data_IF_607853354279
#
_entry.id   IF_607853354279
#
_cell.length_a   1.000
_cell.length_b   1.000
_cell.length_c   1.000
_cell.angle_alpha   90.00
_cell.angle_beta   90.00
_cell.angle_gamma   90.00
#
_symmetry.space_group_name_H-M   'P 1'
#
loop_
_entity.id
_entity.type
_entity.pdbx_description
1 polymer ?
#
# COMPACT_ATOMS: atom_id res chain seq x y z
N UNK A 1 17.79 25.96 4.31
CA UNK A 1 17.93 25.06 5.64
C UNK A 1 16.57 24.15 5.43
N UNK A 2 16.47 22.78 5.13
CA UNK A 2 15.70 21.96 5.71
C UNK A 2 14.92 21.98 6.84
N UNK A 3 13.73 22.05 7.11
CA UNK A 3 13.11 21.55 8.90
C UNK A 3 12.05 20.59 8.84
N UNK A 4 12.48 19.79 9.77
CA UNK A 4 11.30 18.38 9.79
C UNK A 4 10.18 18.92 10.23
N UNK A 5 9.13 18.76 9.27
CA UNK A 5 7.86 18.55 9.84
C UNK A 5 7.34 18.54 11.23
N UNK A 6 6.72 19.31 11.95
CA UNK A 6 6.25 18.47 13.21
C UNK A 6 4.85 17.49 12.56
N UNK A 7 4.81 16.13 13.35
CA UNK A 7 4.15 15.79 13.19
C UNK A 7 2.45 15.85 12.75
N UNK A 8 1.79 16.53 13.54
CA UNK A 8 0.52 17.16 13.17
C UNK A 8 0.48 18.12 11.50
N UNK A 9 1.55 18.65 11.36
CA UNK A 9 1.62 19.57 9.93
C UNK A 9 1.71 18.59 8.67
N UNK A 10 2.11 17.45 9.25
CA UNK A 10 2.12 16.62 8.25
C UNK A 10 0.73 15.38 7.84
N UNK A 11 0.13 15.27 9.24
CA UNK A 11 -1.29 14.67 8.84
C UNK A 11 -2.30 15.69 8.43
N UNK A 12 -1.98 16.72 8.45
CA UNK A 12 -3.15 18.32 8.34
C UNK A 12 -2.59 18.14 6.72
N UNK A 13 -1.54 18.13 6.47
CA UNK A 13 -0.87 18.28 4.62
C UNK A 13 -1.49 17.40 3.84
N UNK A 14 -1.38 16.13 4.62
CA UNK A 14 -2.16 14.85 3.83
C UNK A 14 -3.27 15.00 3.73
N UNK A 15 -4.15 14.96 4.82
CA UNK A 15 -5.51 15.47 4.49
C UNK A 15 -6.14 16.31 3.51
N UNK A 16 -5.63 17.70 3.36
CA UNK A 16 -5.13 18.57 2.30
C UNK A 16 -5.71 17.78 0.77
N UNK A 17 -4.19 17.06 0.91
CA UNK A 17 -4.01 16.58 -0.81
C UNK A 17 -4.66 15.76 -1.25
N UNK A 18 -5.20 14.66 -0.31
CA UNK A 18 -5.81 13.80 -0.59
C UNK A 18 -5.72 12.40 -1.34
N UNK A 19 -6.37 11.39 -1.86
CA UNK A 19 -5.28 10.35 -2.07
C UNK A 19 -4.99 10.70 -3.62
N UNK A 20 -5.27 11.18 -4.58
CA UNK A 20 -4.95 11.41 -6.18
C UNK A 20 -3.79 11.79 -6.68
N UNK A 21 -3.03 12.79 -5.38
CA UNK A 21 -1.77 13.68 -5.76
C UNK A 21 -0.71 12.22 -4.96
N UNK A 22 -0.60 11.86 -4.06
CA UNK A 22 -0.31 10.63 -3.42
C UNK A 22 0.03 9.46 -4.07
N UNK A 23 -1.01 9.26 -5.10
CA UNK A 23 -1.11 8.28 -6.31
C UNK A 23 -0.20 8.72 -6.95
N UNK A 24 -0.31 9.56 -7.89
CA UNK A 24 0.47 10.29 -8.95
C UNK A 24 2.11 9.84 -8.56
N UNK A 25 2.36 10.66 -6.99
CA UNK A 25 3.60 10.31 -7.07
C UNK A 25 4.10 9.37 -6.51
N UNK A 26 3.52 8.42 -6.34
CA UNK A 26 4.05 6.84 -6.06
C UNK A 26 3.94 6.19 -7.57
N UNK A 27 3.44 6.68 -8.41
CA UNK A 27 3.26 6.37 -9.82
C UNK A 27 4.36 6.56 -10.49
N UNK A 28 4.93 8.12 -10.42
CA UNK A 28 6.02 8.36 -10.40
C UNK A 28 7.20 8.06 -10.19
N UNK A 29 7.24 7.73 -8.27
CA UNK A 29 8.77 7.04 -8.05
C UNK A 29 8.74 6.00 -7.87
N UNK A 30 7.91 4.74 -7.79
CA UNK A 30 7.50 3.72 -7.99
C UNK A 30 8.62 2.69 -9.37
N UNK A 31 9.36 1.84 -8.87
CA UNK A 31 10.18 1.54 -9.37
C UNK A 31 11.38 0.78 -8.84
N UNK A 32 12.27 -0.91 -9.89
CA UNK A 32 13.75 -0.83 -9.57
C UNK A 32 14.31 0.26 -9.59
N UNK A 33 15.02 0.65 -8.52
CA UNK A 33 16.31 1.59 -8.99
C UNK A 33 17.98 0.93 -8.43
N UNK A 34 17.70 -0.52 -8.00
CA UNK A 34 18.85 -1.49 -7.52
C UNK A 34 19.30 -1.05 -8.91
N UNK A 35 21.09 -1.61 -9.30
CA UNK A 35 22.11 -1.31 -10.40
C UNK A 35 22.44 -3.00 -10.23
N UNK A 36 23.28 -3.75 -11.58
CA UNK A 36 23.73 -4.55 -11.16
C UNK A 36 25.06 -4.86 -10.12
N UNK A 37 25.78 -3.88 -9.46
CA UNK A 37 26.88 -3.61 -8.72
C UNK A 37 25.65 -3.31 -7.46
N UNK A 38 24.62 -3.22 -7.06
CA UNK A 38 24.11 -2.95 -5.80
C UNK A 38 23.98 -4.08 -5.07
N UNK A 39 24.43 -3.84 -3.58
CA UNK A 39 24.34 -5.28 -2.82
C UNK A 39 22.77 -5.62 -2.87
N UNK A 40 22.83 -7.27 -3.07
CA UNK A 40 21.26 -7.49 -2.75
C UNK A 40 20.36 -6.93 -3.48
N UNK A 41 20.80 -6.72 -4.69
CA UNK A 41 19.70 -6.17 -5.39
C UNK A 41 19.33 -7.03 -6.48
N UNK A 42 20.28 -8.00 -6.60
CA UNK A 42 20.68 -9.41 -8.17
C UNK A 42 21.14 -10.24 -7.49
N UNK A 43 20.94 -11.72 -7.70
CA UNK A 43 21.40 -12.90 -7.48
C UNK A 43 21.11 -13.93 -9.03
N UNK A 44 22.96 -14.16 -9.52
CA UNK A 44 22.89 -15.05 -10.69
C UNK A 44 22.13 -14.32 -11.74
N UNK A 45 22.03 -12.75 -12.00
CA UNK A 45 21.25 -11.77 -13.03
C UNK A 45 19.73 -12.22 -13.03
N UNK A 46 19.54 -12.81 -11.74
CA UNK A 46 18.01 -12.17 -11.35
C UNK A 46 17.73 -11.14 -10.38
N UNK A 47 16.92 -10.29 -10.71
CA UNK A 47 16.57 -8.99 -9.70
C UNK A 47 16.08 -10.13 -8.40
N UNK A 48 16.34 -9.41 -7.24
CA UNK A 48 15.56 -9.70 -6.34
C UNK A 48 14.85 -9.05 -5.32
N UNK A 49 13.54 -9.40 -5.23
CA UNK A 49 12.29 -8.91 -4.67
C UNK A 49 11.91 -9.63 -3.42
N UNK A 50 11.08 -8.88 -2.47
CA UNK A 50 10.50 -9.64 -1.53
C UNK A 50 8.97 -9.13 -1.94
N UNK A 51 7.65 -10.13 -1.95
CA UNK A 51 6.65 -9.50 -1.79
C UNK A 51 5.83 -9.56 -0.70
N UNK A 52 5.11 -9.33 0.40
CA UNK A 52 4.54 -8.98 1.80
C UNK A 52 3.55 -8.59 1.05
N UNK A 53 2.49 -8.96 2.30
CA UNK A 53 1.08 -8.27 2.63
C UNK A 53 0.83 -7.64 4.23
N UNK A 54 0.79 -6.60 4.25
CA UNK A 54 0.58 -5.70 5.88
C UNK A 54 -1.09 -6.07 5.54
N UNK A 55 -1.39 -5.81 6.93
CA UNK A 55 -2.73 -5.60 7.14
C UNK A 55 -2.65 -3.94 7.94
N UNK A 56 -3.69 -3.27 7.76
CA UNK A 56 -3.52 -1.69 8.52
C UNK A 56 -4.69 -1.38 8.90
N UNK A 57 -4.93 -0.92 10.04
CA UNK A 57 -6.64 -0.61 10.63
C UNK A 57 -6.71 0.76 10.08
N UNK A 58 -7.96 0.93 9.78
CA UNK A 58 -8.26 2.15 9.36
C UNK A 58 -9.54 2.77 10.01
N UNK A 59 -9.50 4.16 10.01
CA UNK A 59 -10.92 4.52 10.83
C UNK A 59 -12.25 3.86 10.74
N UNK A 60 -12.67 3.82 12.39
CA UNK A 60 -14.01 3.23 12.33
C UNK A 60 -15.12 3.49 11.77
N UNK A 61 -15.67 3.06 10.43
CA UNK A 61 -17.13 3.98 10.53
C UNK A 61 -17.50 2.60 9.60
N UNK A 62 -19.23 3.02 9.28
CA UNK A 62 -19.55 1.79 8.49
C UNK A 62 -19.28 1.85 6.91
N UNK A 63 -18.82 3.41 6.45
CA UNK A 63 -18.46 3.17 5.18
C UNK A 63 -16.96 2.20 4.82
N UNK A 64 -16.40 2.18 5.71
CA UNK A 64 -14.64 1.73 6.23
C UNK A 64 -15.07 0.12 6.57
N UNK A 65 -16.47 -0.43 7.21
CA UNK A 65 -16.55 -1.62 7.47
C UNK A 65 -17.00 -2.38 6.32
N UNK A 66 -17.81 -1.80 5.75
CA UNK A 66 -18.30 -2.32 4.60
C UNK A 66 -17.31 -2.54 3.18
N UNK A 67 -16.44 -1.40 3.26
CA UNK A 67 -15.40 -1.36 1.86
C UNK A 67 -14.66 -2.36 2.64
N UNK A 68 -14.09 -2.57 3.52
CA UNK A 68 -12.44 -3.03 3.73
C UNK A 68 -12.99 -4.67 4.58
N UNK A 69 -13.80 -4.93 5.14
CA UNK A 69 -14.19 -5.83 6.37
C UNK A 69 -13.79 -5.59 7.70
N UNK A 70 -13.42 -6.77 8.61
CA UNK A 70 -12.91 -6.86 9.57
C UNK A 70 -12.57 -7.80 9.96
N UNK A 71 -11.25 -8.18 10.52
CA UNK A 71 -10.71 -9.32 11.17
C UNK A 71 -11.99 -9.75 12.31
N UNK A 72 -11.78 -11.25 12.72
CA UNK A 72 -12.87 -11.52 13.73
C UNK A 72 -11.87 -12.94 14.33
N UNK A 73 -12.68 -13.53 15.65
CA UNK A 73 -11.86 -14.53 16.16
C UNK A 73 -12.79 -15.16 16.36
N UNK A 74 -14.14 -15.50 15.38
CA UNK A 74 -15.57 -16.48 15.28
C UNK A 74 -16.87 -16.13 16.35
N UNK A 75 -16.53 -15.31 17.04
CA UNK A 75 -17.51 -14.57 17.90
C UNK A 75 -17.71 -13.14 18.08
N UNK A 76 -16.78 -12.68 17.55
CA UNK A 76 -16.77 -11.12 17.67
C UNK A 76 -16.13 -10.37 16.68
N UNK A 77 -16.24 -9.84 15.58
CA UNK A 77 -15.63 -8.86 14.89
C UNK A 77 -14.28 -7.88 15.33
N UNK A 78 -13.48 -7.98 15.03
CA UNK A 78 -12.41 -7.21 15.56
C UNK A 78 -12.58 -5.28 15.53
N UNK A 79 -12.55 -4.83 16.34
CA UNK A 79 -12.00 -3.14 16.91
C UNK A 79 -12.35 -2.37 15.22
N UNK A 80 -11.51 -2.55 14.75
CA UNK A 80 -11.17 -1.99 13.45
C UNK A 80 -11.68 -2.51 11.92
N UNK A 81 -12.25 -1.66 10.98
CA UNK A 81 -11.72 -2.39 9.48
C UNK A 81 -10.41 -2.07 8.94
N UNK A 82 -9.82 -3.43 8.43
CA UNK A 82 -8.42 -3.45 7.83
C UNK A 82 -8.02 -3.62 5.97
N UNK A 83 -7.54 -2.49 5.97
CA UNK A 83 -6.60 -2.87 4.66
C UNK A 83 -5.53 -3.68 4.79
N UNK A 84 -5.29 -4.23 3.18
CA UNK A 84 -4.18 -5.16 3.25
C UNK A 84 -4.09 -4.79 1.82
N UNK A 85 -2.44 -3.91 2.27
CA UNK A 85 -1.27 -3.57 1.44
C UNK A 85 -0.56 -4.68 0.97
N UNK A 86 -0.67 -4.97 -0.42
CA UNK A 86 0.35 -5.93 -0.71
C UNK A 86 1.55 -5.18 -1.91
N UNK A 87 2.75 -5.27 -1.15
CA UNK A 87 4.34 -4.74 -1.53
C UNK A 87 5.21 -5.65 -2.37
N UNK A 88 5.20 -5.20 -3.81
CA UNK A 88 6.61 -5.82 -4.02
C UNK A 88 7.62 -4.47 -3.95
N UNK A 89 8.61 -5.19 -3.41
CA UNK A 89 9.90 -4.37 -3.17
C UNK A 89 11.06 -4.95 -2.79
N UNK A 90 11.73 -3.89 -3.57
CA UNK A 90 13.78 -4.60 -4.06
C UNK A 90 14.29 -4.52 -2.86
N UNK A 91 15.07 -5.94 -2.96
CA UNK A 91 15.38 -6.28 -1.92
C UNK A 91 16.73 -5.59 -0.95
N UNK A 92 17.29 -5.31 -2.44
CA UNK A 92 18.95 -4.35 -2.32
C UNK A 92 18.11 -2.75 -1.67
N UNK A 93 17.49 -2.20 -2.54
CA UNK A 93 17.60 -0.70 -1.98
C UNK A 93 16.35 -0.46 -1.44
N UNK A 94 15.67 -1.07 -0.71
CA UNK A 94 14.37 -1.60 -0.13
C UNK A 94 13.39 -0.57 -1.10
N UNK A 95 13.77 -0.31 -2.38
CA UNK A 95 12.74 0.51 -3.55
C UNK A 95 11.38 -0.08 -3.17
N UNK A 96 10.34 0.62 -3.43
CA UNK A 96 8.56 -0.11 -3.62
C UNK A 96 9.07 0.20 -5.37
N UNK A 97 8.82 -1.11 -5.51
CA UNK A 97 8.11 -1.78 -7.27
C UNK A 97 7.17 -1.28 -7.83
N UNK A 98 5.95 -1.78 -6.57
CA UNK A 98 4.93 -1.31 -7.02
C UNK A 98 3.64 -1.99 -5.75
N UNK A 99 2.87 -1.68 -5.30
CA UNK A 99 1.69 -1.41 -4.54
C UNK A 99 0.36 -1.50 -4.67
N UNK A 100 -0.64 -2.81 -4.13
CA UNK A 100 -1.90 -3.02 -4.13
C UNK A 100 -2.73 -3.04 -2.94
N UNK A 101 -3.65 -2.06 -2.94
CA UNK A 101 -4.29 -2.47 -1.67
C UNK A 101 -5.89 -3.28 -1.93
N UNK A 102 -6.38 -3.72 -0.90
CA UNK A 102 -7.59 -4.46 -0.91
C UNK A 102 -8.32 -4.60 0.31
N UNK A 103 -9.67 -5.05 0.63
CA UNK A 103 -10.06 -5.58 2.06
C UNK A 103 -8.98 -6.67 2.51
N UNK A 104 -9.55 -6.39 4.23
CA UNK A 104 -8.92 -7.64 4.65
C UNK A 104 -9.57 -9.04 3.95
N UNK A 105 -10.67 -9.20 3.67
CA UNK A 105 -11.27 -10.59 2.82
C UNK A 105 -10.53 -11.28 1.90
N UNK A 106 -9.75 -10.15 1.31
CA UNK A 106 -8.98 -10.91 0.07
C UNK A 106 -8.01 -10.95 0.73
N UNK A 107 -7.50 -12.84 0.64
CA UNK A 107 -6.17 -12.93 0.72
C UNK A 107 -5.03 -12.88 0.09
N UNK A 108 -4.12 -12.32 0.50
CA UNK A 108 -2.28 -12.38 0.16
C UNK A 108 -2.82 -12.67 -1.36
N UNK A 109 -2.57 -14.41 -1.41
CA UNK A 109 -2.29 -15.24 -2.22
C UNK A 109 -3.16 -14.47 -3.72
N UNK A 110 -4.87 -14.42 -3.65
CA UNK A 110 -5.56 -14.32 -4.28
C UNK A 110 -5.05 -12.57 -5.07
N UNK A 111 -4.99 -11.92 -4.11
CA UNK A 111 -4.43 -10.34 -4.49
C UNK A 111 -2.92 -10.35 -5.21
N UNK A 112 -2.28 -11.34 -4.99
CA UNK A 112 -1.34 -11.39 -5.79
C UNK A 112 -1.52 -12.12 -7.37
N UNK A 113 -2.03 -12.59 -7.49
CA UNK A 113 -2.17 -13.59 -8.55
C UNK A 113 -3.25 -12.44 -9.67
N UNK A 114 -4.01 -11.73 -8.97
CA UNK A 114 -4.92 -10.66 -9.32
C UNK A 114 -4.54 -9.15 -10.19
N UNK A 115 -3.14 -8.86 -9.42
CA UNK A 115 -2.75 -8.30 -9.72
C UNK A 115 -1.50 -8.05 -10.77
N UNK A 116 -1.91 -7.46 -12.38
CA UNK A 116 -0.56 -7.95 -13.37
C UNK A 116 -0.20 -6.84 -12.77
N UNK A 117 0.27 -5.72 -11.77
CA UNK A 117 0.96 -4.89 -11.43
C UNK A 117 2.17 -5.79 -11.20
N UNK A 118 2.21 -7.03 -11.17
CA UNK A 118 3.51 -7.80 -10.60
C UNK A 118 4.23 -8.60 -12.00
N UNK A 119 3.53 -8.76 -12.96
CA UNK A 119 3.83 -8.87 -14.29
C UNK A 119 4.25 -7.96 -15.62
N UNK A 120 4.01 -6.98 -15.56
CA UNK A 120 4.49 -5.94 -16.59
C UNK A 120 4.89 -4.44 -16.56
N UNK A 121 3.67 -3.86 -15.68
CA UNK A 121 4.14 -2.45 -15.13
C UNK A 121 3.32 -2.14 -14.41
N UNK A 122 3.72 -1.69 -13.30
CA UNK A 122 3.05 -0.77 -12.09
C UNK A 122 1.97 -0.22 -12.33
N UNK A 123 0.86 -0.55 -11.22
CA UNK A 123 -0.26 0.11 -10.69
C UNK A 123 -0.55 0.21 -9.61
N UNK A 124 -0.77 1.11 -8.74
CA UNK A 124 -1.67 1.28 -7.33
C UNK A 124 -3.03 0.94 -7.48
N UNK A 125 -3.53 0.23 -7.10
CA UNK A 125 -5.18 0.46 -6.92
C UNK A 125 -5.20 0.53 -5.56
N UNK A 126 -6.12 1.42 -5.52
CA UNK A 126 -6.98 1.85 -4.06
C UNK A 126 -8.28 1.73 -4.10
N UNK A 127 -9.05 0.76 -3.55
CA UNK A 127 -10.59 0.56 -3.83
C UNK A 127 -11.40 2.26 -3.51
N UNK A 128 -12.03 2.39 -4.36
CA UNK A 128 -12.72 3.93 -3.77
C UNK A 128 -13.08 3.76 -2.39
N UNK A 129 -12.82 4.74 -1.18
CA UNK A 129 -12.91 4.90 -0.28
C UNK A 129 -14.32 5.94 -0.78
N UNK A 130 -15.38 6.05 0.19
CA UNK A 130 -16.14 7.21 0.01
C UNK A 130 -15.76 8.31 0.53
N UNK A 131 -16.02 9.45 -0.62
CA UNK A 131 -15.16 11.00 -0.13
C UNK A 131 -16.15 11.03 0.99
N UNK A 132 -15.73 12.04 1.78
CA UNK A 132 -17.12 12.75 3.13
C UNK A 132 -17.34 13.88 2.31
N UNK A 133 -18.77 13.80 1.60
CA UNK A 133 -19.29 14.98 1.41
C UNK A 133 -20.67 14.96 2.08
N UNK A 134 -20.57 15.66 2.99
CA UNK A 134 -21.81 16.09 3.68
C UNK A 134 -21.02 16.19 5.95
N UNK A 135 -21.16 17.45 5.79
CA UNK A 135 -21.15 17.47 7.65
C UNK A 135 -20.15 19.02 7.59
#
# INVERSE_FOLDING_TARGET
MWRPALSGSLTSARARLRQAPLRLLFDRVAGASGTAVTPGAFWRGLRLASLDATLSDVPDSAANAAACGRSSNGTRPGPFPQVRLLALVECGTKAMIGAVFDSFAVGERTLAYRSPTFCTTARVWVPRLPTRDGG
#
